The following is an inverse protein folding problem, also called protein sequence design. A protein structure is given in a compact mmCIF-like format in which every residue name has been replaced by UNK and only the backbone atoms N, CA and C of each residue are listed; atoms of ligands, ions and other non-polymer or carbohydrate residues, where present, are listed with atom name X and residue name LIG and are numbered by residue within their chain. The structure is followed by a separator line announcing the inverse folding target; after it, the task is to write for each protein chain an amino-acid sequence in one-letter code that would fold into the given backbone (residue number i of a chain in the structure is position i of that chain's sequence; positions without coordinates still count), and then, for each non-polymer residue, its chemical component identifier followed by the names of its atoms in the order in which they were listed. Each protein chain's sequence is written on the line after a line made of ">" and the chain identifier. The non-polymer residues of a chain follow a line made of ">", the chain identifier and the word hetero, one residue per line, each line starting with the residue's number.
data_IF_123850034243
#
_entry.id   IF_123850034243
#
_cell.length_a   1.000
_cell.length_b   1.000
_cell.length_c   1.000
_cell.angle_alpha   90.00
_cell.angle_beta   90.00
_cell.angle_gamma   90.00
#
_symmetry.space_group_name_H-M   'P 1'
#
loop_
_entity.id
_entity.type
_entity.pdbx_description
1 polymer ?
#
# COMPACT_ATOMS: atom_id res chain seq x y z
N UNK A 1 18.17 13.64 -0.39
CA UNK A 1 17.55 13.88 0.35
C UNK A 1 16.54 15.01 0.05
N UNK A 2 15.48 15.44 -0.43
CA UNK A 2 14.60 16.78 -0.87
C UNK A 2 13.54 16.94 0.15
N UNK A 3 13.93 18.73 0.90
CA UNK A 3 12.76 18.90 2.07
C UNK A 3 11.88 19.79 1.32
N UNK A 4 10.50 20.05 1.03
CA UNK A 4 9.51 20.87 0.70
C UNK A 4 9.28 21.48 1.83
N UNK A 5 9.08 22.50 2.81
CA UNK A 5 8.98 22.99 3.56
C UNK A 5 6.72 23.42 3.75
N UNK A 6 6.14 23.37 2.62
CA UNK A 6 5.38 24.22 2.21
C UNK A 6 4.20 23.54 1.50
N UNK A 7 4.55 22.73 0.78
CA UNK A 7 3.95 21.85 -0.33
C UNK A 7 3.74 22.44 -1.53
N UNK A 8 3.81 23.88 -1.48
CA UNK A 8 3.63 24.92 -2.70
C UNK A 8 4.54 24.19 -3.87
N UNK A 9 5.37 23.92 -3.85
CA UNK A 9 6.42 23.34 -4.63
C UNK A 9 6.56 21.91 -5.12
N UNK A 10 5.68 21.15 -4.03
CA UNK A 10 6.08 19.55 -4.20
C UNK A 10 6.39 18.51 -5.38
N UNK A 11 5.13 18.98 -6.35
CA UNK A 11 5.34 18.51 -7.46
C UNK A 11 6.16 18.88 -8.81
N UNK A 12 7.16 20.37 -8.89
CA UNK A 12 7.79 20.69 -9.33
C UNK A 12 8.86 19.91 -9.07
N UNK A 13 9.42 19.76 -7.16
CA UNK A 13 10.39 18.72 -6.87
C UNK A 13 10.40 17.16 -7.45
N UNK A 14 8.98 17.26 -7.19
CA UNK A 14 8.75 15.94 -7.33
C UNK A 14 9.11 15.05 -8.91
N UNK A 15 9.06 16.46 -10.09
CA UNK A 15 9.53 15.77 -11.14
C UNK A 15 10.90 16.07 -11.52
N UNK A 16 11.89 17.36 -11.01
CA UNK A 16 12.96 17.45 -11.33
C UNK A 16 13.98 16.62 -10.28
N UNK A 17 13.48 16.16 -9.23
CA UNK A 17 14.46 15.35 -8.53
C UNK A 17 14.32 13.34 -8.30
N UNK A 18 12.79 13.01 -9.20
CA UNK A 18 12.78 11.87 -9.39
C UNK A 18 13.28 11.59 -7.94
N UNK A 19 12.43 11.04 -6.80
CA UNK A 19 12.57 10.58 -5.38
C UNK A 19 12.52 9.01 -5.79
N UNK A 20 12.73 8.23 -5.07
CA UNK A 20 12.33 6.74 -4.37
C UNK A 20 10.86 6.72 -3.92
N UNK A 21 10.97 7.67 -2.77
CA UNK A 21 9.83 7.60 -1.94
C UNK A 21 9.59 8.69 -1.37
N UNK A 22 8.28 8.99 -1.09
CA UNK A 22 7.78 10.66 -0.80
C UNK A 22 7.57 10.18 0.48
N UNK A 23 8.16 11.44 1.45
CA UNK A 23 7.63 11.27 2.60
C UNK A 23 6.80 12.83 3.59
N UNK A 24 5.45 12.83 3.59
CA UNK A 24 4.44 13.87 3.18
C UNK A 24 4.11 13.86 4.82
N UNK A 25 4.22 15.55 5.28
CA UNK A 25 3.11 15.71 6.39
C UNK A 25 2.05 16.20 6.06
N UNK A 26 0.95 15.75 6.72
CA UNK A 26 -0.31 15.54 5.91
C UNK A 26 -0.97 17.19 6.42
N UNK A 27 -0.36 18.39 7.32
CA UNK A 27 -0.79 19.24 8.02
C UNK A 27 0.62 20.48 7.20
N UNK A 28 0.73 20.52 5.47
CA UNK A 28 1.14 21.11 5.02
C UNK A 28 0.56 22.61 5.02
N UNK A 29 1.33 23.87 4.74
CA UNK A 29 0.37 25.39 5.22
C UNK A 29 -0.07 25.53 3.65
N UNK A 30 0.49 25.28 2.69
CA UNK A 30 -0.08 26.21 1.36
C UNK A 30 -0.88 24.88 0.70
N UNK A 31 -0.49 23.31 0.53
CA UNK A 31 -1.13 22.54 -0.06
C UNK A 31 -0.95 21.19 0.80
N UNK A 32 -1.88 20.75 1.63
CA UNK A 32 -2.05 19.31 2.29
C UNK A 32 -1.15 18.16 1.82
N UNK A 33 -0.72 16.99 2.28
CA UNK A 33 -0.12 16.06 2.17
C UNK A 33 -1.02 15.23 0.89
N UNK A 34 -2.31 15.14 0.94
CA UNK A 34 -3.51 14.35 0.25
C UNK A 34 -3.34 14.98 -0.85
N UNK A 35 -3.54 15.99 -0.88
CA UNK A 35 -3.38 16.62 -2.48
C UNK A 35 -1.84 16.76 -3.10
N UNK A 36 -0.95 16.88 -2.36
CA UNK A 36 0.06 16.20 -3.12
C UNK A 36 0.37 14.54 -3.82
N UNK A 37 -0.17 13.84 -2.54
CA UNK A 37 -0.25 12.51 -3.09
C UNK A 37 -1.10 12.07 -4.40
N UNK A 38 -2.56 12.40 -4.06
CA UNK A 38 -3.17 12.11 -5.04
C UNK A 38 -2.14 12.67 -6.51
N UNK A 39 -1.84 13.70 -6.85
CA UNK A 39 -1.16 14.33 -7.76
C UNK A 39 0.60 13.47 -8.16
N UNK A 40 0.91 12.74 -6.81
CA UNK A 40 1.80 12.09 -7.36
C UNK A 40 1.92 10.96 -8.03
N UNK A 41 0.07 10.24 -7.17
CA UNK A 41 -0.19 9.26 -7.90
C UNK A 41 -0.53 8.89 -8.91
N UNK A 42 -1.19 10.19 -9.82
CA UNK A 42 -1.47 10.34 -11.28
C UNK A 42 -0.32 10.42 -11.96
N UNK A 43 1.25 10.66 -11.53
CA UNK A 43 2.52 11.41 -12.74
C UNK A 43 3.14 9.47 -11.97
N UNK A 44 3.05 8.87 -10.73
CA UNK A 44 3.52 6.95 -10.57
C UNK A 44 2.88 6.21 -9.60
N UNK A 45 2.19 5.50 -9.88
CA UNK A 45 1.20 4.92 -8.99
C UNK A 45 1.67 4.16 -7.99
N UNK A 46 3.12 4.07 -8.19
CA UNK A 46 4.07 2.46 -7.95
C UNK A 46 4.66 3.62 -6.83
N UNK A 47 4.71 4.98 -6.69
CA UNK A 47 5.39 5.72 -5.63
C UNK A 47 5.24 5.09 -4.64
N UNK A 48 6.13 4.80 -3.67
CA UNK A 48 5.96 4.81 -1.87
C UNK A 48 5.36 6.41 -1.78
N UNK A 49 4.82 6.19 -1.14
CA UNK A 49 4.20 7.14 0.22
C UNK A 49 3.92 6.89 1.32
N UNK A 50 4.86 7.43 2.47
CA UNK A 50 4.56 7.93 3.73
C UNK A 50 3.93 8.87 4.15
N UNK A 51 3.25 8.50 4.70
CA UNK A 51 2.21 10.18 5.74
C UNK A 51 2.83 10.35 7.34
N UNK A 52 3.22 11.66 7.20
CA UNK A 52 3.25 11.76 8.91
C UNK A 52 2.10 12.28 8.93
N UNK A 53 1.46 12.14 10.58
CA UNK A 53 0.32 12.81 10.97
C UNK A 53 0.43 12.82 12.18
N UNK A 54 -0.15 13.87 12.74
CA UNK A 54 -0.69 14.34 14.33
C UNK A 54 -2.24 14.23 14.58
N UNK A 55 -2.62 13.81 13.76
CA UNK A 55 -3.98 13.27 13.82
C UNK A 55 -4.50 11.91 14.46
N UNK A 56 -4.87 12.18 15.30
CA UNK A 56 -6.32 10.83 15.84
C UNK A 56 -7.63 10.44 15.28
N UNK A 57 -7.89 11.50 14.29
CA UNK A 57 -9.13 10.67 13.90
C UNK A 57 -9.32 10.10 12.57
N UNK A 58 -9.47 9.04 12.91
CA UNK A 58 -9.97 7.84 12.04
C UNK A 58 -10.80 8.63 10.27
N UNK A 59 -11.50 9.10 10.71
CA UNK A 59 -12.11 9.59 9.50
C UNK A 59 -11.25 10.36 8.27
N UNK A 60 -9.85 11.06 8.89
CA UNK A 60 -9.02 11.79 8.15
C UNK A 60 -7.94 10.57 7.51
N UNK A 61 -7.47 9.78 8.24
CA UNK A 61 -6.54 8.47 8.06
C UNK A 61 -7.69 7.72 6.84
N UNK A 62 -9.06 7.73 7.14
CA UNK A 62 -9.89 6.66 6.01
C UNK A 62 -9.66 7.44 4.44
N UNK A 63 -9.73 8.73 4.39
CA UNK A 63 -9.94 9.32 3.07
C UNK A 63 -8.36 9.48 2.99
N UNK A 64 -7.09 9.94 3.39
CA UNK A 64 -5.29 9.77 2.85
C UNK A 64 -5.43 8.13 2.32
N UNK A 65 -6.22 6.89 2.93
CA UNK A 65 -5.55 5.89 2.10
C UNK A 65 -7.04 5.63 0.81
N UNK A 66 -7.75 6.03 1.09
CA UNK A 66 -8.53 6.44 -0.58
C UNK A 66 -7.60 7.25 -1.54
N UNK A 67 -6.52 7.90 -1.04
CA UNK A 67 -6.29 8.80 -1.98
C UNK A 67 -4.52 8.26 -2.15
N UNK A 68 -4.25 6.69 -1.68
CA UNK A 68 -2.96 6.41 -2.25
C UNK A 68 -1.91 6.23 -1.64
N UNK A 69 -1.79 6.26 0.11
CA UNK A 69 -0.82 5.96 1.14
C UNK A 69 -0.42 4.75 0.88
N UNK A 70 0.68 4.22 1.16
CA UNK A 70 1.05 3.41 1.00
C UNK A 70 1.64 2.96 2.95
N UNK A 71 1.63 4.20 3.79
CA UNK A 71 2.05 3.70 5.11
C UNK A 71 1.76 5.27 5.71
N UNK A 72 1.62 5.13 7.41
CA UNK A 72 1.32 6.06 7.76
C UNK A 72 2.02 6.26 9.27
N UNK A 73 2.98 7.13 9.76
CA UNK A 73 3.96 7.36 11.12
C UNK A 73 2.74 8.40 11.93
N UNK A 74 2.49 7.99 13.22
CA UNK A 74 2.09 8.96 14.02
C UNK A 74 3.04 9.73 14.52
N UNK A 75 2.88 11.13 14.65
CA UNK A 75 3.97 11.98 15.42
C UNK A 75 3.68 12.25 16.99
N UNK A 76 4.38 12.16 17.99
CA UNK A 76 5.83 11.88 17.64
C UNK A 76 5.68 10.68 17.52
N UNK A 77 7.14 10.45 16.43
CA UNK A 77 7.91 9.00 16.13
C UNK A 77 8.96 8.68 16.38
N UNK A 78 9.91 7.70 16.42
CA UNK A 78 11.61 7.52 16.09
C UNK A 78 11.81 8.01 15.43
N UNK A 79 13.26 7.92 15.68
CA UNK A 79 14.37 7.79 13.73
C UNK A 79 13.92 6.55 13.05
N UNK A 80 14.29 5.61 14.42
CA UNK A 80 14.39 4.04 13.88
C UNK A 80 12.89 3.43 13.33
N UNK A 81 11.75 4.01 13.63
CA UNK A 81 10.63 3.47 12.93
C UNK A 81 10.54 4.34 11.98
N UNK A 82 10.85 5.29 11.48
CA UNK A 82 11.17 5.72 10.09
C UNK A 82 11.44 5.17 9.55
N UNK A 83 12.83 5.03 9.62
CA UNK A 83 14.16 4.44 9.15
C UNK A 83 13.66 2.66 8.41
N UNK A 84 13.00 2.30 8.94
CA UNK A 84 12.74 0.45 9.31
C UNK A 84 11.06 0.72 8.02
N UNK A 85 9.93 1.54 8.09
CA UNK A 85 9.36 1.99 7.32
C UNK A 85 9.89 2.14 5.89
N UNK A 86 10.88 3.17 6.06
CA UNK A 86 11.77 3.76 4.50
C UNK A 86 12.19 2.78 3.89
N UNK A 87 12.98 1.91 4.51
CA UNK A 87 13.36 0.36 3.45
C UNK A 87 12.53 -0.18 3.68
N UNK A 88 11.45 -0.82 4.23
CA UNK A 88 11.11 -1.64 3.86
C UNK A 88 9.76 -1.39 2.89
N UNK A 89 9.30 0.39 2.40
CA UNK A 89 9.24 0.91 0.98
C UNK A 89 9.95 0.92 -0.10
N UNK A 90 11.27 0.57 0.14
CA UNK A 90 12.22 1.25 -0.65
C UNK A 90 12.97 -0.37 -1.19
N UNK A 91 12.69 -1.33 -0.45
CA UNK A 91 13.04 -2.81 -1.39
C UNK A 91 12.26 -3.24 -2.13
N UNK A 92 11.17 -2.82 -1.98
CA UNK A 92 10.27 -3.02 -3.24
C UNK A 92 10.15 -2.51 -4.66
N UNK A 93 11.09 -1.23 -4.59
CA UNK A 93 11.37 -0.22 -5.68
C UNK A 93 12.39 -0.41 -6.21
N UNK A 94 13.53 -1.13 -5.51
CA UNK A 94 15.08 -1.22 -6.43
C UNK A 94 15.17 -2.52 -6.64
N UNK A 95 13.66 -3.55 -6.86
CA UNK A 95 13.53 -4.85 -7.53
C UNK A 95 15.38 -5.51 -7.17
N UNK A 96 15.45 -5.71 -5.52
CA UNK A 96 16.44 -6.31 -5.29
C UNK A 96 15.75 -8.17 -5.06
N UNK A 97 15.33 -8.17 -5.57
CA UNK A 97 14.69 -9.50 -6.10
C UNK A 97 14.84 -9.64 -7.86
N UNK A 98 16.24 -8.79 -8.14
CA UNK A 98 16.75 -9.49 -9.65
C UNK A 98 17.35 -10.21 -9.42
N UNK A 99 16.95 -12.01 -9.81
CA UNK A 99 16.92 -12.72 -10.54
C UNK A 99 16.24 -13.78 -11.32
N UNK A 100 14.68 -13.64 -11.74
CA UNK A 100 13.78 -14.22 -12.40
C UNK A 100 12.66 -13.37 -13.17
N UNK A 101 13.05 -13.12 -14.33
CA UNK A 101 12.19 -12.72 -15.29
C UNK A 101 10.97 -13.05 -15.67
N UNK A 102 10.78 -14.75 -15.15
CA UNK A 102 10.02 -15.65 -15.83
C UNK A 102 9.26 -16.33 -14.79
N UNK A 103 9.61 -15.99 -13.42
CA UNK A 103 8.99 -17.01 -12.29
C UNK A 103 8.04 -16.65 -11.38
N UNK A 104 7.86 -15.15 -11.42
CA UNK A 104 6.69 -14.56 -10.52
C UNK A 104 5.26 -14.44 -10.76
N UNK A 105 4.94 -14.69 -12.02
CA UNK A 105 3.81 -14.44 -11.97
C UNK A 105 2.66 -15.94 -11.53
N UNK A 106 2.09 -14.94 -10.52
CA UNK A 106 0.98 -16.02 -9.80
C UNK A 106 -0.60 -15.96 -10.59
N UNK A 107 -0.94 -16.93 -11.07
CA UNK A 107 -2.28 -17.62 -11.10
C UNK A 107 -2.83 -17.72 -11.01
N UNK A 108 -4.23 -16.87 -10.70
CA UNK A 108 -5.12 -16.90 -9.76
C UNK A 108 -6.58 -16.97 -10.44
N UNK A 109 -6.43 -18.15 -11.09
CA UNK A 109 -7.85 -18.78 -11.59
C UNK A 109 -8.04 -17.36 -12.96
N UNK A 110 -8.37 -16.72 -13.15
CA UNK A 110 -8.43 -15.88 -14.47
C UNK A 110 -7.56 -14.53 -14.90
N UNK A 111 -7.24 -14.59 -13.21
CA UNK A 111 -5.99 -13.16 -12.83
C UNK A 111 -4.73 -13.60 -13.00
N UNK A 112 -3.93 -12.74 -13.38
CA UNK A 112 -2.49 -13.04 -13.51
C UNK A 112 -1.70 -11.69 -12.16
N UNK A 113 -1.57 -12.13 -11.41
CA UNK A 113 -0.69 -11.17 -11.10
C UNK A 113 1.20 -11.11 -10.63
N UNK A 114 1.04 -10.22 -10.48
CA UNK A 114 3.24 -9.80 -10.67
C UNK A 114 3.20 -9.00 -9.58
N UNK A 115 3.91 -9.76 -8.50
CA UNK A 115 4.20 -9.41 -7.18
C UNK A 115 4.92 -8.31 -7.25
N UNK A 116 6.28 -8.13 -8.04
CA UNK A 116 7.48 -7.49 -8.58
C UNK A 116 6.81 -6.56 -9.70
N UNK A 117 6.37 -6.52 -10.22
CA UNK A 117 5.34 -5.47 -11.19
C UNK A 117 4.28 -4.80 -10.80
N UNK A 118 4.52 -4.79 -9.39
CA UNK A 118 2.82 -4.43 -8.87
C UNK A 118 1.68 -4.10 -9.49
N UNK A 119 1.31 -5.75 -10.32
CA UNK A 119 0.22 -5.67 -11.22
C UNK A 119 -0.78 -6.65 -11.00
N UNK A 120 -2.04 -6.43 -11.52
CA UNK A 120 -2.83 -7.26 -11.70
C UNK A 120 -3.31 -7.43 -12.98
N UNK A 121 -3.26 -8.56 -13.77
CA UNK A 121 -4.19 -8.72 -15.13
C UNK A 121 -5.70 -9.40 -15.28
N UNK A 122 -6.74 -9.17 -15.52
CA UNK A 122 -7.72 -9.79 -15.73
C UNK A 122 -7.54 -9.63 -17.29
N UNK A 123 -8.00 -10.60 -18.22
CA UNK A 123 -8.13 -10.55 -19.39
C UNK A 123 -6.59 -9.97 -20.16
N UNK A 124 -7.28 -8.69 -20.94
CA UNK A 124 -6.09 -7.85 -21.27
C UNK A 124 -6.12 -6.79 -20.53
N UNK A 125 -6.63 -6.43 -19.23
CA UNK A 125 -6.88 -5.63 -18.62
C UNK A 125 -5.66 -5.64 -17.53
N UNK A 126 -4.53 -4.78 -17.56
CA UNK A 126 -3.27 -4.74 -16.44
C UNK A 126 -3.76 -3.33 -15.85
N UNK A 127 -4.30 -3.69 -14.40
CA UNK A 127 -4.17 -2.86 -13.32
C UNK A 127 -3.22 -3.11 -12.60
N UNK A 128 -2.22 -1.27 -12.20
CA UNK A 128 -1.28 -1.38 -11.44
C UNK A 128 -2.00 -1.21 -10.10
N UNK A 129 -1.12 -1.61 -9.06
CA UNK A 129 -1.13 -1.89 -7.55
C UNK A 129 -0.52 -0.60 -6.47
N UNK A 130 -0.75 -0.79 -5.57
CA UNK A 130 -0.59 0.52 -4.93
C UNK A 130 0.85 -0.98 -4.31
N UNK A 131 1.85 -0.61 -3.51
CA UNK A 131 2.53 -1.64 -3.12
C UNK A 131 2.48 -2.10 -1.55
N UNK A 132 0.97 -1.51 -1.08
CA UNK A 132 0.53 -2.23 0.10
C UNK A 132 -0.83 -3.67 -0.77
N UNK A 133 -1.10 -2.54 -1.37
CA UNK A 133 -1.95 -3.66 -2.06
C UNK A 133 -1.40 -4.60 -2.58
N UNK A 134 -0.33 -4.78 -3.41
CA UNK A 134 0.56 -6.19 -3.75
C UNK A 134 0.83 -7.06 -2.27
N UNK A 135 1.63 -6.30 -1.38
CA UNK A 135 2.17 -7.14 -0.62
C UNK A 135 1.03 -8.00 0.39
N UNK A 136 -0.39 -7.03 0.44
CA UNK A 136 -1.73 -7.61 1.07
C UNK A 136 -1.95 -8.66 0.15
N UNK A 137 -2.34 -8.59 -1.30
CA UNK A 137 -2.69 -9.58 -1.98
C UNK A 137 -1.94 -10.84 -1.86
N UNK A 138 -0.38 -10.82 -1.95
CA UNK A 138 0.82 -11.90 -2.19
C UNK A 138 0.38 -12.80 -0.54
N UNK A 139 0.62 -11.69 0.49
CA UNK A 139 0.41 -12.37 1.84
C UNK A 139 -0.77 -13.38 1.60
N UNK A 140 -2.22 -12.67 1.33
CA UNK A 140 -3.09 -13.61 1.30
C UNK A 140 -3.35 -14.55 0.51
N UNK A 141 -2.49 -14.21 -0.74
CA UNK A 141 -2.65 -16.12 -1.56
C UNK A 141 -1.54 -17.17 -1.13
N UNK A 142 -0.38 -16.29 -0.54
CA UNK A 142 0.84 -17.43 0.40
C UNK A 142 -0.17 -18.08 1.59
N UNK A 143 -0.97 -17.57 1.74
CA UNK A 143 -1.72 -18.33 2.67
C UNK A 143 -3.36 -18.90 2.42
N UNK A 144 -3.26 -18.90 1.19
CA UNK A 144 -4.96 -19.06 0.92
C UNK A 144 -5.08 -20.40 1.33
N UNK A 145 -6.70 -20.55 1.34
CA UNK A 145 -7.51 -21.64 2.14
C UNK A 145 -7.17 -21.90 3.49
N UNK A 146 -6.39 -20.94 4.22
CA UNK A 146 -6.27 -20.62 5.76
C UNK A 146 -6.96 -19.37 6.34
N UNK A 147 -7.22 -19.43 7.06
CA UNK A 147 -7.62 -17.82 7.90
C UNK A 147 -6.14 -17.68 8.89
N UNK A 148 -6.14 -16.27 7.95
CA UNK A 148 -5.24 -15.26 8.64
C UNK A 148 -5.83 -14.91 9.92
N UNK A 149 -5.21 -14.46 10.53
CA UNK A 149 -5.44 -13.58 12.02
C UNK A 149 -5.39 -11.88 11.66
N UNK A 150 -6.06 -11.31 11.72
CA UNK A 150 -5.96 -10.08 12.00
C UNK A 150 -4.66 -9.16 12.22
N UNK A 151 -4.22 -9.88 13.62
CA UNK A 151 -2.82 -9.44 14.08
C UNK A 151 -1.92 -9.23 13.29
N UNK A 152 -2.08 -10.98 12.77
CA UNK A 152 -0.37 -11.38 11.97
C UNK A 152 -0.53 -10.47 10.49
N UNK A 153 -1.74 -10.37 10.03
CA UNK A 153 -1.67 -9.34 8.95
C UNK A 153 -0.85 -7.87 9.47
N UNK A 154 -1.43 -7.39 10.34
CA UNK A 154 -0.93 -5.91 10.70
C UNK A 154 0.83 -6.26 11.28
N UNK A 155 0.88 -6.87 11.74
CA UNK A 155 2.26 -6.76 12.17
C UNK A 155 3.41 -7.35 10.91
N UNK A 156 2.49 -8.20 10.50
CA UNK A 156 3.85 -8.32 8.77
C UNK A 156 3.87 -7.48 7.57
N UNK A 157 2.61 -6.38 7.51
CA UNK A 157 2.82 -5.39 6.82
C UNK A 157 3.23 -4.50 7.54
N UNK A 158 2.51 -3.84 9.05
CA UNK A 158 2.98 -2.74 9.38
C UNK A 158 3.60 -2.88 10.66
N UNK A 159 4.12 -3.64 10.77
CA UNK A 159 4.75 -3.93 11.92
C UNK A 159 4.47 -4.10 13.48
N UNK A 160 2.98 -3.43 13.54
CA UNK A 160 2.10 -3.66 14.67
C UNK A 160 0.87 -3.56 14.54
N UNK A 161 0.10 -4.07 15.16
CA UNK A 161 -1.96 -4.06 15.07
C UNK A 161 -2.30 -2.77 16.08
N UNK A 162 -1.75 -1.48 16.02
CA UNK A 162 -2.26 -0.64 16.53
C UNK A 162 -3.81 -0.74 16.03
N UNK A 163 -4.68 0.46 16.66
CA UNK A 163 -6.10 0.58 16.00
C UNK A 163 -5.75 1.34 14.61
N UNK A 164 -4.93 2.14 14.05
CA UNK A 164 -4.98 2.90 12.89
C UNK A 164 -4.70 1.61 11.70
N UNK A 165 -3.30 0.82 12.20
CA UNK A 165 -3.20 -0.36 11.27
C UNK A 165 -4.34 -0.94 10.46
N UNK A 166 -5.28 -0.92 11.77
CA UNK A 166 -6.53 -2.19 11.70
C UNK A 166 -7.60 -1.61 10.92
N UNK A 167 -7.86 -0.20 11.19
CA UNK A 167 -9.07 0.54 9.65
C UNK A 167 -8.10 0.77 8.73
N UNK A 168 -6.77 0.83 8.14
CA UNK A 168 -6.10 0.66 7.21
C UNK A 168 -6.56 -0.79 6.67
N UNK A 169 -6.16 -1.71 6.96
CA UNK A 169 -6.49 -3.09 6.57
C UNK A 169 -7.33 -3.17 5.66
N UNK A 170 -9.19 -2.84 6.58
CA UNK A 170 -10.09 -2.76 5.85
C UNK A 170 -10.65 -2.22 4.82
N UNK A 171 -9.76 -1.18 4.42
CA UNK A 171 -9.86 -0.52 3.22
C UNK A 171 -9.07 -0.77 2.40
N UNK A 172 -7.48 -1.79 2.67
CA UNK A 172 -7.37 -2.49 1.35
C UNK A 172 -7.74 -3.82 0.89
N UNK A 173 -8.66 -4.27 1.96
CA UNK A 173 -9.78 -5.59 1.61
C UNK A 173 -10.68 -5.01 0.77
N UNK A 174 -10.79 -4.33 1.16
CA UNK A 174 -12.54 -3.60 0.60
C UNK A 174 -11.58 -3.58 -1.37
N UNK A 175 -10.93 -2.64 -1.19
CA UNK A 175 -9.83 -2.46 -2.56
C UNK A 175 -9.73 -3.61 -3.30
N UNK A 176 -8.84 -4.87 -2.79
CA UNK A 176 -8.62 -6.21 -3.79
C UNK A 176 -9.73 -6.62 -3.29
N UNK A 177 -10.62 -6.61 -2.91
CA UNK A 177 -12.25 -7.45 -3.65
C UNK A 177 -12.70 -6.73 -5.10
N UNK A 178 -12.85 -5.60 -4.47
CA UNK A 178 -13.29 -4.10 -5.67
C UNK A 178 -12.40 -4.98 -6.89
N UNK A 179 -10.88 -5.02 -6.91
CA UNK A 179 -10.10 -5.46 -8.34
C UNK A 179 -10.98 -6.88 -8.26
N UNK A 180 -11.07 -7.75 -7.18
CA UNK A 180 -10.78 -9.35 -7.78
C UNK A 180 -12.44 -9.87 -8.33
N UNK A 181 -13.20 -8.63 -8.07
CA UNK A 181 -14.71 -9.08 -8.38
C UNK A 181 -15.20 -9.48 -9.54
N UNK A 182 -14.15 -9.23 -10.91
CA UNK A 182 -14.68 -10.20 -12.12
C UNK A 182 -14.40 -11.46 -12.61
N UNK A 183 -13.65 -11.98 -11.27
CA UNK A 183 -13.74 -13.84 -11.31
C UNK A 183 -14.54 -13.99 -9.84
N UNK A 184 -15.08 -14.70 -9.95
CA UNK A 184 -16.55 -15.14 -8.94
C UNK A 184 -15.14 -16.71 -7.83
N UNK A 185 -14.19 -16.84 -8.62
CA UNK A 185 -13.78 -18.34 -8.04
C UNK A 185 -12.55 -17.96 -7.15
N UNK A 186 -12.43 -16.58 -6.81
CA UNK A 186 -11.95 -15.57 -5.78
C UNK A 186 -12.65 -15.10 -5.11
N UNK A 187 -12.31 -15.35 -3.77
CA UNK A 187 -13.03 -14.57 -2.84
C UNK A 187 -11.89 -14.15 -1.47
N UNK A 188 -12.16 -12.50 -1.13
CA UNK A 188 -11.83 -12.27 0.05
C UNK A 188 -12.63 -12.39 1.52
N UNK A 189 -12.89 -13.65 1.91
CA UNK A 189 -13.77 -13.85 3.35
C UNK A 189 -13.56 -13.30 4.41
N UNK A 190 -14.24 -12.65 5.20
CA UNK A 190 -14.27 -11.98 6.64
C UNK A 190 -14.51 -13.08 7.44
N UNK A 191 -13.65 -13.99 8.27
CA UNK A 191 -13.93 -14.45 9.27
C UNK A 191 -14.23 -13.63 10.91
N UNK A 192 -15.24 -13.26 11.19
CA UNK A 192 -15.91 -12.29 12.09
C UNK A 192 -15.15 -12.42 13.43
N UNK A 193 -14.03 -11.82 14.14
CA UNK A 193 -13.57 -11.45 15.10
C UNK A 193 -11.97 -12.24 15.01
N UNK A 194 -11.61 -12.81 13.89
CA UNK A 194 -10.49 -13.44 13.70
C UNK A 194 -9.93 -13.26 12.63
N UNK A 195 -10.32 -12.67 11.57
CA UNK A 195 -9.30 -12.02 10.45
C UNK A 195 -9.74 -12.13 8.83
N UNK A 196 -8.96 -13.09 7.67
CA UNK A 196 -9.21 -13.13 6.70
C UNK A 196 -8.74 -14.57 6.27
N UNK A 197 -9.71 -14.98 5.32
CA UNK A 197 -9.42 -15.69 4.29
C UNK A 197 -9.43 -15.46 3.00
N UNK A 198 -8.15 -16.01 1.75
CA UNK A 198 -8.69 -15.81 0.65
C UNK A 198 -8.83 -17.84 -0.36
N UNK A 199 -9.47 -17.71 -0.45
CA UNK A 199 -10.68 -18.58 -1.41
C UNK A 199 -10.30 -18.86 -2.83
N UNK A 200 -10.08 -19.45 -3.36
CA UNK A 200 -9.46 -20.21 -4.74
C UNK A 200 -10.08 -21.30 -5.29
N UNK A 201 -11.16 -21.12 -6.18
CA UNK A 201 -11.96 -22.24 -6.62
C UNK A 201 -11.66 -22.90 -7.46
#
# INVERSE_FOLDING_TARGET
>A
MLLEMDGGDAMMQFQNFKPDICILDIMLPNKDGFAIAEEVRKADIAMPIIFLTAKTQTTDLVKGFHKGANDYIRKPFSMEELIVRVENALRYRNGEAQNSEQKDEIRMSKYIFNPHRQTLTYDTQEKKLSFRESELLKLLYENRQHVIDRRDILNVLWGSDSFFNSRTLDVYITKLRGYLKSDPALEIITVKGVGYRFVME
#
